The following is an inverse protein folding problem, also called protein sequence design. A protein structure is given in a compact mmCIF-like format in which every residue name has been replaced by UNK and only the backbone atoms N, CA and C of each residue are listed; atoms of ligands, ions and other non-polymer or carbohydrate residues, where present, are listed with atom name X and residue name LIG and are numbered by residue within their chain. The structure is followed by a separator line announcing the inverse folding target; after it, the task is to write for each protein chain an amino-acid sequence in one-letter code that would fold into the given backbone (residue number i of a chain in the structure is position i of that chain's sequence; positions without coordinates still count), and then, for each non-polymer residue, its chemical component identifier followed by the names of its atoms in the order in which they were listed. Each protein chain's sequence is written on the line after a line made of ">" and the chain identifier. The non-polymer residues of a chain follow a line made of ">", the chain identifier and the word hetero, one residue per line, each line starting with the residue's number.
data_IF_143995567582
#
_entry.id   IF_143995567582
#
_cell.length_a   1.000
_cell.length_b   1.000
_cell.length_c   1.000
_cell.angle_alpha   90.00
_cell.angle_beta   90.00
_cell.angle_gamma   90.00
#
_symmetry.space_group_name_H-M   'P 1'
#
loop_
_entity.id
_entity.type
_entity.pdbx_description
1 polymer ?
#
# COMPACT_ATOMS: atom_id res chain seq x y z
N UNK A 1 -12.86 -11.38 9.12
CA UNK A 1 -12.24 -10.72 7.91
C UNK A 1 -10.98 -10.43 8.18
N UNK A 2 -9.59 -10.52 8.53
CA UNK A 2 -8.34 -9.99 8.87
C UNK A 2 -7.58 -9.68 8.54
N UNK A 3 -7.49 -8.55 7.87
CA UNK A 3 -6.68 -7.29 7.12
C UNK A 3 -6.30 -6.54 8.41
N UNK A 4 -4.81 -6.38 8.67
CA UNK A 4 -4.22 -4.96 9.56
C UNK A 4 -3.40 -4.34 8.88
N UNK A 5 -3.20 -3.21 8.67
CA UNK A 5 -2.58 -2.05 8.57
C UNK A 5 -1.84 -1.43 9.55
N UNK A 6 -0.27 -1.52 9.87
CA UNK A 6 0.58 -0.85 10.07
C UNK A 6 1.26 0.18 9.10
N UNK A 7 1.65 1.59 9.63
CA UNK A 7 1.70 2.47 9.15
C UNK A 7 3.18 3.02 10.18
N UNK A 8 4.22 2.98 9.73
CA UNK A 8 5.78 3.68 10.34
C UNK A 8 6.13 4.94 9.89
N UNK A 9 6.36 5.52 10.09
CA UNK A 9 7.44 6.97 9.85
C UNK A 9 8.64 6.77 9.49
N UNK A 10 9.15 6.22 8.62
CA UNK A 10 10.29 4.56 8.54
C UNK A 10 11.21 6.09 8.84
N UNK A 11 11.79 6.91 7.70
CA UNK A 11 12.65 8.41 7.44
C UNK A 11 12.15 9.59 7.48
N UNK A 12 11.58 9.76 8.45
CA UNK A 12 11.06 11.61 8.29
C UNK A 12 12.05 12.43 7.58
N UNK A 13 13.05 12.97 7.51
CA UNK A 13 13.84 13.51 6.44
C UNK A 13 13.80 12.93 5.42
N UNK A 14 13.70 11.77 4.89
CA UNK A 14 13.28 11.45 3.32
C UNK A 14 12.12 10.98 2.64
N UNK A 15 10.84 11.96 4.04
CA UNK A 15 9.58 11.54 3.47
C UNK A 15 9.12 10.14 3.09
N UNK A 16 9.58 8.98 3.83
CA UNK A 16 9.08 7.94 3.57
C UNK A 16 8.59 6.88 4.85
N UNK A 17 7.79 6.68 4.54
CA UNK A 17 6.26 6.16 5.15
C UNK A 17 6.62 4.37 4.60
N UNK A 18 6.34 3.90 5.80
CA UNK A 18 7.16 2.25 5.63
C UNK A 18 5.56 1.65 6.24
N UNK A 19 4.84 0.54 4.84
CA UNK A 19 3.03 -0.06 5.22
C UNK A 19 3.67 -1.45 5.56
N UNK A 20 2.99 -1.53 6.33
CA UNK A 20 2.84 -3.42 5.88
C UNK A 20 1.26 -3.80 6.23
N UNK A 21 0.57 -4.48 4.66
CA UNK A 21 -0.66 -4.94 5.15
C UNK A 21 -0.42 -6.40 5.23
N UNK A 22 -1.02 -7.24 6.37
CA UNK A 22 -1.38 -8.36 6.40
C UNK A 22 -2.62 -9.07 6.46
N UNK A 23 -2.78 -9.68 5.69
CA UNK A 23 -3.88 -10.62 5.10
C UNK A 23 -3.74 -11.92 5.35
N UNK A 24 -5.19 -12.11 6.19
CA UNK A 24 -5.04 -13.79 6.81
C UNK A 24 -5.37 -14.55 5.99
N UNK A 25 -6.31 -13.97 4.70
CA UNK A 25 -7.20 -15.49 3.51
C UNK A 25 -6.64 -14.73 2.31
N UNK A 26 -5.51 -14.54 2.00
CA UNK A 26 -5.55 -14.05 0.35
C UNK A 26 -6.22 -15.11 -0.67
N UNK A 27 -6.68 -14.62 -1.72
CA UNK A 27 -7.19 -15.90 -2.67
C UNK A 27 -6.02 -16.87 -3.30
N UNK A 28 -6.54 -17.87 -3.21
CA UNK A 28 -5.28 -18.68 -3.30
C UNK A 28 -4.77 -18.75 -4.54
N UNK A 29 -5.55 -18.10 -5.23
CA UNK A 29 -4.75 -18.40 -7.20
C UNK A 29 -4.53 -16.97 -7.17
N UNK A 30 -3.84 -16.78 -6.24
CA UNK A 30 -3.06 -15.11 -6.27
C UNK A 30 -3.63 -13.99 -6.07
N UNK A 31 -3.73 -13.01 -4.81
CA UNK A 31 -4.09 -11.88 -4.44
C UNK A 31 -4.00 -10.95 -4.83
N UNK A 32 -4.60 -9.97 -5.48
CA UNK A 32 -4.71 -9.06 -6.25
C UNK A 32 -4.39 -7.35 -5.39
N UNK A 33 -3.74 -6.56 -4.88
CA UNK A 33 -4.05 -5.26 -4.34
C UNK A 33 -3.68 -4.21 -5.63
N UNK A 34 -4.50 -3.56 -4.91
CA UNK A 34 -5.22 -2.31 -5.64
C UNK A 34 -4.25 -0.53 -4.65
N UNK A 35 -4.43 0.06 -5.31
CA UNK A 35 -4.25 1.77 -4.76
C UNK A 35 -5.46 2.53 -5.57
N UNK A 36 -5.76 3.45 -4.95
CA UNK A 36 -6.93 4.35 -5.12
C UNK A 36 -6.37 5.43 -6.30
N UNK A 37 -6.52 5.67 -7.70
CA UNK A 37 -5.86 6.97 -8.37
C UNK A 37 -6.52 8.10 -8.24
N UNK A 38 -7.62 8.13 -7.27
CA UNK A 38 -8.23 9.24 -7.13
C UNK A 38 -8.84 9.63 -5.68
N UNK A 39 -9.19 10.69 -5.23
CA UNK A 39 -9.91 10.54 -3.62
C UNK A 39 -11.41 11.14 -3.49
N UNK A 40 -12.24 10.60 -2.97
CA UNK A 40 -13.48 11.25 -2.89
C UNK A 40 -13.16 13.28 -2.66
N UNK A 41 -13.89 13.76 -2.82
CA UNK A 41 -14.17 15.54 -2.80
C UNK A 41 -12.92 16.35 -3.31
N UNK A 42 -12.01 15.40 -4.12
CA UNK A 42 -11.55 15.80 -5.58
C UNK A 42 -11.08 14.95 -6.42
N UNK A 43 -12.24 15.34 -7.70
CA UNK A 43 -12.47 15.08 -8.87
C UNK A 43 -11.51 14.95 -9.75
N UNK A 44 -9.91 14.65 -9.29
CA UNK A 44 -9.08 14.45 -11.00
C UNK A 44 -7.92 12.93 -10.27
N UNK A 45 -7.31 13.07 -11.11
CA UNK A 45 -6.46 11.28 -11.48
C UNK A 45 -5.43 12.14 -10.77
N UNK A 46 -5.16 11.70 -9.83
CA UNK A 46 -3.54 11.98 -9.33
C UNK A 46 -2.88 11.14 -9.23
N UNK A 47 -3.02 9.43 -9.22
CA UNK A 47 -1.69 8.35 -9.64
C UNK A 47 -1.20 8.64 -8.46
N UNK A 48 -1.87 8.21 -7.36
CA UNK A 48 -1.02 8.00 -6.14
C UNK A 48 -0.26 6.66 -6.15
N UNK A 49 0.03 6.07 -6.62
CA UNK A 49 0.92 4.18 -7.24
C UNK A 49 2.12 5.07 -7.44
N UNK A 50 2.21 6.18 -7.76
CA UNK A 50 3.58 6.71 -8.48
C UNK A 50 3.95 6.67 -6.94
N UNK A 51 4.10 6.91 -6.25
CA UNK A 51 4.74 7.44 -4.82
C UNK A 51 5.14 5.59 -4.04
N UNK A 52 4.42 4.67 -4.75
CA UNK A 52 5.07 3.46 -4.46
C UNK A 52 6.95 3.48 -4.98
N UNK A 53 7.95 2.97 -3.73
CA UNK A 53 9.19 3.04 -3.80
C UNK A 53 9.25 2.22 -3.81
N UNK A 54 8.93 0.84 -3.25
CA UNK A 54 9.27 -0.47 -3.15
C UNK A 54 8.11 -1.37 -2.62
N UNK A 55 8.16 -2.49 -2.95
CA UNK A 55 7.05 -3.59 -2.81
C UNK A 55 7.88 -4.54 -2.24
N UNK A 56 7.44 -5.14 -1.39
CA UNK A 56 7.42 -7.05 -1.25
C UNK A 56 6.85 -7.69 -0.61
N UNK A 57 6.67 -8.63 -1.03
CA UNK A 57 5.62 -10.13 0.15
C UNK A 57 6.41 -11.15 0.63
N UNK A 58 5.72 -11.19 1.84
CA UNK A 58 6.40 -12.51 2.72
C UNK A 58 5.12 -12.84 2.97
N UNK A 59 5.52 -14.73 3.54
CA UNK A 59 4.00 -15.56 3.86
C UNK A 59 5.51 -16.76 4.66
N UNK A 60 4.96 -16.88 5.64
CA UNK A 60 5.85 -17.89 7.15
C UNK A 60 7.18 -17.63 6.61
N UNK A 61 7.56 -16.41 6.48
CA UNK A 61 8.82 -15.52 6.40
C UNK A 61 9.50 -15.87 5.10
N UNK A 62 8.83 -16.45 4.62
CA UNK A 62 9.85 -17.03 2.94
C UNK A 62 9.13 -15.70 2.06
N UNK A 63 9.81 -14.95 1.10
CA UNK A 63 9.56 -14.18 0.22
C UNK A 63 8.20 -14.88 -1.05
N UNK A 64 7.74 -14.19 -1.78
CA UNK A 64 6.38 -14.33 -2.25
C UNK A 64 6.92 -13.17 -3.89
N UNK A 65 7.02 -14.08 -4.96
CA UNK A 65 7.05 -12.87 -5.63
C UNK A 65 5.80 -12.32 -5.72
N UNK A 66 5.85 -11.27 -6.32
CA UNK A 66 4.49 -9.98 -6.28
C UNK A 66 5.31 -9.47 -7.87
N UNK A 67 3.84 -8.90 -8.81
CA UNK A 67 4.08 -8.57 -10.22
C UNK A 67 3.23 -7.61 -10.18
N UNK A 68 3.55 -5.91 -11.15
CA UNK A 68 2.62 -4.86 -10.92
C UNK A 68 2.52 -4.95 -12.56
N UNK A 69 0.79 -5.04 -12.09
CA UNK A 69 -0.28 -5.75 -13.23
C UNK A 69 -0.19 -4.49 -14.15
N UNK A 70 -0.55 -2.87 -13.90
CA UNK A 70 -1.07 -2.08 -14.38
C UNK A 70 -0.53 -0.65 -13.43
N UNK A 71 -0.77 0.61 -13.69
CA UNK A 71 -0.53 1.57 -13.03
C UNK A 71 -0.44 1.59 -11.86
N UNK A 72 -1.50 1.14 -11.21
CA UNK A 72 -2.24 0.95 -9.68
C UNK A 72 -2.43 -0.62 -8.65
N UNK A 73 -2.18 -1.70 -10.25
CA UNK A 73 -2.56 -3.12 -9.47
C UNK A 73 -1.05 -3.82 -9.37
N UNK A 74 -1.10 -4.49 -8.73
CA UNK A 74 -0.09 -5.64 -8.39
C UNK A 74 -0.89 -6.96 -7.92
N UNK A 75 -0.29 -7.93 -8.34
CA UNK A 75 -0.74 -9.49 -7.86
C UNK A 75 0.65 -10.29 -7.39
N UNK A 76 0.08 -10.58 -6.51
CA UNK A 76 0.78 -12.01 -5.33
C UNK A 76 0.78 -13.39 -6.09
N UNK A 77 1.76 -14.05 -6.33
CA UNK A 77 1.21 -15.36 -6.40
C UNK A 77 0.63 -16.02 -5.58
N UNK A 78 0.23 -16.91 -5.95
CA UNK A 78 -1.04 -18.42 -5.33
C UNK A 78 0.03 -18.43 -3.76
N UNK A 79 -1.12 -18.13 -2.93
CA UNK A 79 -0.33 -18.63 -1.95
C UNK A 79 -1.43 -18.99 -0.60
N UNK A 80 -1.25 -19.91 0.12
CA UNK A 80 -2.83 -20.18 0.94
C UNK A 80 -2.79 -20.10 2.36
N UNK A 81 -1.44 -19.08 2.76
CA UNK A 81 -0.99 -18.83 4.26
C UNK A 81 -1.44 -17.32 4.29
N UNK A 82 -1.15 -16.65 5.53
CA UNK A 82 -1.45 -15.46 5.87
C UNK A 82 -0.09 -14.76 4.63
N UNK A 83 -0.20 -13.83 3.88
CA UNK A 83 0.76 -12.83 3.33
C UNK A 83 0.72 -11.34 3.91
N UNK A 84 2.07 -10.77 3.79
CA UNK A 84 2.40 -10.04 4.65
C UNK A 84 3.11 -8.78 3.57
N UNK A 85 1.97 -7.78 2.95
CA UNK A 85 2.73 -7.11 1.97
C UNK A 85 3.40 -5.56 2.30
N UNK A 86 4.84 -5.63 2.50
CA UNK A 86 5.97 -4.22 2.71
C UNK A 86 5.46 -3.54 1.68
N UNK A 87 5.92 -2.15 1.98
CA UNK A 87 5.87 -0.87 1.08
C UNK A 87 6.30 -0.01 1.67
N UNK A 88 7.15 1.25 0.55
CA UNK A 88 7.39 2.33 0.81
C UNK A 88 6.79 2.88 0.61
N UNK A 89 6.03 4.11 1.08
CA UNK A 89 5.52 5.17 0.41
C UNK A 89 6.34 6.45 0.56
N UNK A 90 6.63 7.23 -0.63
CA UNK A 90 6.89 8.55 -0.73
C UNK A 90 6.16 9.80 -0.94
N UNK A 91 6.38 10.94 0.59
CA UNK A 91 4.91 11.35 1.06
C UNK A 91 5.23 12.91 1.32
N UNK A 92 5.80 13.81 0.49
CA UNK A 92 6.12 14.70 -0.01
C UNK A 92 5.02 15.97 -0.68
N UNK A 93 3.68 15.41 -0.77
CA UNK A 93 3.25 16.37 -1.17
C UNK A 93 2.23 17.07 -0.13
N UNK A 94 2.20 18.31 -0.38
CA UNK A 94 1.66 19.11 1.60
C UNK A 94 0.42 19.73 0.46
N UNK A 95 -0.96 18.60 0.83
CA UNK A 95 -2.17 18.95 0.05
C UNK A 95 -2.59 18.21 1.40
N UNK A 96 -4.17 18.39 1.24
CA UNK A 96 -4.94 17.80 1.72
C UNK A 96 -5.60 16.22 1.40
N UNK A 97 -4.72 16.25 0.21
CA UNK A 97 -5.57 15.21 -0.32
C UNK A 97 -4.86 13.53 -1.12
N UNK A 98 -3.12 13.67 -0.09
CA UNK A 98 -2.25 12.81 -0.41
C UNK A 98 -1.92 12.32 0.68
N UNK A 99 -0.46 12.85 0.59
CA UNK A 99 0.35 11.92 2.01
C UNK A 99 1.86 13.21 2.31
N UNK A 100 2.00 13.09 3.22
CA UNK A 100 3.20 14.55 3.72
C UNK A 100 3.65 13.75 5.34
N UNK A 101 4.89 14.13 5.28
CA UNK A 101 5.37 13.61 6.09
C UNK A 101 7.01 14.46 6.19
N UNK A 102 6.73 14.95 7.22
CA UNK A 102 8.58 15.51 7.73
C UNK A 102 8.85 15.25 9.12
N UNK A 103 9.64 15.92 9.69
CA UNK A 103 10.44 15.70 10.86
C UNK A 103 9.46 16.39 12.18
N UNK A 104 8.49 17.73 11.62
CA UNK A 104 7.45 18.10 12.77
C UNK A 104 6.40 17.32 12.27
N UNK A 105 5.84 16.86 11.06
CA UNK A 105 4.71 16.99 10.79
C UNK A 105 4.29 15.31 9.99
N UNK A 106 3.15 14.42 10.35
CA UNK A 106 2.94 13.62 9.58
C UNK A 106 1.20 13.74 9.27
N UNK A 107 1.01 13.54 7.81
CA UNK A 107 -0.67 13.54 7.39
C UNK A 107 -0.69 12.41 6.43
N UNK A 108 -1.65 11.59 5.82
CA UNK A 108 -1.57 10.70 4.90
C UNK A 108 -3.51 10.44 4.60
N UNK A 109 -3.49 10.59 3.72
CA UNK A 109 -5.38 9.74 3.35
C UNK A 109 -5.07 8.33 3.16
N UNK A 110 -6.17 7.45 3.40
CA UNK A 110 -5.75 5.84 3.45
C UNK A 110 -5.64 5.82 1.61
N UNK A 111 -6.18 6.42 0.84
CA UNK A 111 -6.17 6.42 -0.89
C UNK A 111 -4.58 6.41 -1.35
N UNK A 112 -4.00 6.62 -0.56
CA UNK A 112 -2.33 7.20 -1.01
C UNK A 112 -1.64 5.88 -0.25
N UNK A 113 -1.85 5.36 0.59
CA UNK A 113 -1.33 4.37 1.86
C UNK A 113 -1.73 3.08 1.87
N UNK A 114 -2.75 3.00 1.91
CA UNK A 114 -3.25 1.40 2.35
C UNK A 114 -3.71 0.68 0.51
N UNK A 115 -2.36 -0.22 0.36
CA UNK A 115 -2.91 -0.94 -0.55
C UNK A 115 -4.24 -1.80 -0.47
N UNK A 116 -5.22 -1.74 -1.34
CA UNK A 116 -6.61 -2.43 -1.05
C UNK A 116 -6.31 -3.78 -1.67
N UNK A 117 -6.62 -5.22 -0.77
CA UNK A 117 -6.58 -6.51 -1.81
C UNK A 117 -7.92 -6.16 -2.36
N UNK A 118 -8.19 -6.58 -2.99
CA UNK A 118 -9.63 -6.63 -4.53
C UNK A 118 -10.24 -8.37 -3.59
N UNK A 119 -11.42 -8.00 -3.38
CA UNK A 119 -12.43 -8.79 -2.54
C UNK A 119 -12.66 -8.69 -1.00
N UNK A 120 -11.59 -7.62 -0.53
CA UNK A 120 -11.56 -7.10 0.97
C UNK A 120 -12.19 -5.63 1.66
N UNK A 121 -13.28 -5.02 0.08
CA UNK A 121 -13.83 -3.66 0.17
C UNK A 121 -14.48 -3.24 1.26
N UNK A 122 -14.96 -4.02 1.84
CA UNK A 122 -16.16 -3.73 2.98
C UNK A 122 -15.29 -3.78 4.02
#
# INVERSE_FOLDING_TARGET
>A
MNLVYEITPKFPHRHIFLVKATLANPNPLGQVFMLPNWIPGSYLIRDFAKNIVSISVTSKGNEIPIKKLDKNHWIVSPCRDSIVVEYEVYAFDLSVRSAYLTNERAFFNGTSVFLLPIGFEE
#
